data_IF_448879180491
#
_entry.id   IF_448879180491
#
_cell.length_a   1.000
_cell.length_b   1.000
_cell.length_c   1.000
_cell.angle_alpha   90.00
_cell.angle_beta   90.00
_cell.angle_gamma   90.00
#
_symmetry.space_group_name_H-M   'P 1'
#
loop_
_entity.id
_entity.type
_entity.pdbx_description
1 polymer ?
#
# COMPACT_ATOMS: atom_id res chain seq x y z
N UNK A 1 24.85 1.00 16.40
CA UNK A 1 23.77 1.72 17.44
C UNK A 1 23.44 3.27 17.36
N UNK A 2 23.40 3.98 16.35
CA UNK A 2 22.88 5.09 16.29
C UNK A 2 21.58 5.59 15.62
N UNK A 3 21.01 4.71 14.81
CA UNK A 3 19.96 4.19 14.49
C UNK A 3 18.46 4.35 15.02
N UNK A 4 18.99 2.99 16.32
CA UNK A 4 17.50 2.69 16.68
C UNK A 4 17.28 3.72 17.98
N UNK A 5 18.69 4.60 18.49
CA UNK A 5 18.64 5.64 19.55
C UNK A 5 18.07 6.56 18.86
N UNK A 6 18.09 7.15 17.47
CA UNK A 6 17.95 8.15 17.10
C UNK A 6 16.24 8.32 16.49
N UNK A 7 15.72 6.78 15.76
CA UNK A 7 14.70 6.73 15.05
C UNK A 7 13.80 6.13 16.15
N UNK A 8 13.96 5.63 16.85
CA UNK A 8 12.81 4.97 17.59
C UNK A 8 12.98 5.58 19.00
N UNK A 9 14.23 6.00 19.97
CA UNK A 9 14.18 6.67 21.32
C UNK A 9 13.76 7.85 21.24
N UNK A 10 14.36 8.48 20.17
CA UNK A 10 13.80 10.33 19.87
C UNK A 10 13.20 10.55 19.03
N UNK A 11 12.20 9.55 18.20
CA UNK A 11 10.74 9.91 17.60
C UNK A 11 10.71 11.11 16.56
N UNK A 12 11.59 11.25 16.11
CA UNK A 12 12.28 11.94 14.69
C UNK A 12 10.96 11.80 13.92
N UNK A 13 10.25 10.74 13.33
CA UNK A 13 9.06 10.87 12.73
C UNK A 13 7.96 11.49 12.90
N UNK A 14 7.90 11.87 14.44
CA UNK A 14 7.06 13.25 14.62
C UNK A 14 7.37 14.45 14.51
N UNK A 15 8.69 14.79 14.10
CA UNK A 15 9.17 16.15 13.51
C UNK A 15 8.97 15.96 12.46
N UNK A 16 8.76 14.98 11.52
CA UNK A 16 8.42 14.90 9.68
C UNK A 16 6.85 14.76 9.14
N UNK A 17 6.17 15.24 10.76
CA UNK A 17 4.51 14.92 10.76
C UNK A 17 3.99 13.84 11.39
N UNK A 18 3.15 13.96 12.11
CA UNK A 18 1.44 12.79 13.09
C UNK A 18 0.75 12.86 11.91
N UNK A 19 0.42 12.53 10.87
CA UNK A 19 -0.83 12.30 10.29
C UNK A 19 -1.84 11.71 11.39
N UNK A 20 -2.97 12.14 11.18
CA UNK A 20 -4.02 11.24 11.86
C UNK A 20 -4.50 9.33 11.20
N UNK A 21 -4.73 8.41 11.92
CA UNK A 21 -5.00 7.68 11.55
C UNK A 21 -5.34 7.72 10.23
N UNK A 22 -6.46 8.22 9.97
CA UNK A 22 -7.18 8.05 8.37
C UNK A 22 -6.31 8.54 7.75
N UNK A 23 -5.12 9.57 7.61
CA UNK A 23 -4.76 9.71 6.37
C UNK A 23 -4.23 8.68 5.69
N UNK A 24 -3.98 8.23 5.85
CA UNK A 24 -3.04 6.61 5.35
C UNK A 24 -4.07 5.97 4.48
N UNK A 25 -5.18 6.16 5.06
CA UNK A 25 -6.47 5.45 3.89
C UNK A 25 -6.98 6.34 3.26
N UNK A 26 -7.64 7.59 3.48
CA UNK A 26 -7.71 8.92 2.42
C UNK A 26 -6.88 9.36 1.69
N UNK A 27 -5.76 9.39 1.56
CA UNK A 27 -4.17 10.17 1.27
C UNK A 27 -3.07 9.27 0.52
N UNK A 28 -2.75 8.97 1.78
CA UNK A 28 -1.27 7.92 1.50
C UNK A 28 -1.90 6.52 0.57
N UNK A 29 -2.89 6.46 0.37
CA UNK A 29 -3.35 4.84 -0.03
C UNK A 29 -3.67 5.37 -1.51
N UNK A 30 -5.04 6.62 -1.69
CA UNK A 30 -5.01 6.87 -3.03
C UNK A 30 -3.37 7.37 -3.77
N UNK A 31 -2.68 7.87 -3.23
CA UNK A 31 -1.32 8.67 -3.63
C UNK A 31 -0.54 7.31 -4.49
N UNK A 32 -0.03 6.69 -3.41
CA UNK A 32 0.69 5.19 -3.82
C UNK A 32 -0.06 4.42 -4.74
N UNK A 33 -1.08 4.24 -4.65
CA UNK A 33 -2.34 3.19 -5.01
C UNK A 33 -2.09 3.63 -7.20
N UNK A 34 -2.75 4.69 -6.62
CA UNK A 34 -3.33 5.54 -7.62
C UNK A 34 -3.39 5.92 -9.11
N UNK A 35 -1.77 5.81 -9.32
CA UNK A 35 -0.95 6.12 -10.27
C UNK A 35 -0.85 4.23 -11.23
N UNK A 36 -1.04 3.59 -10.44
CA UNK A 36 -0.30 2.11 -10.41
C UNK A 36 -1.79 1.52 -10.95
N UNK A 37 -3.23 2.05 -10.60
CA UNK A 37 -4.25 1.20 -10.40
C UNK A 37 -5.31 1.60 -11.75
N UNK A 38 -4.58 2.34 -12.59
CA UNK A 38 -5.61 1.91 -14.00
C UNK A 38 -4.31 0.82 -14.84
N UNK A 39 -3.44 1.10 -14.80
CA UNK A 39 -2.76 -0.10 -15.42
C UNK A 39 -2.66 -1.41 -14.95
N UNK A 40 -3.15 -2.18 -13.71
CA UNK A 40 -3.33 -3.19 -12.92
C UNK A 40 -4.63 -3.31 -13.92
N UNK A 41 -6.06 -2.31 -13.47
CA UNK A 41 -7.48 -2.68 -13.86
C UNK A 41 -7.40 -2.82 -15.47
N UNK A 42 -6.75 -2.34 -16.10
CA UNK A 42 -6.26 -2.50 -18.01
C UNK A 42 -5.75 -3.98 -18.26
N UNK A 43 -4.68 -4.10 -16.79
CA UNK A 43 -3.96 -5.53 -17.57
C UNK A 43 -5.35 -6.60 -16.86
N UNK A 44 -5.68 -6.50 -16.19
CA UNK A 44 -7.22 -7.63 -15.22
C UNK A 44 -7.60 -7.39 -16.21
N UNK A 45 -8.59 -6.67 -17.41
CA UNK A 45 -9.57 -6.76 -18.46
C UNK A 45 -8.76 -7.47 -19.22
N UNK A 46 -7.90 -7.23 -19.72
CA UNK A 46 -7.06 -7.75 -20.91
C UNK A 46 -6.64 -9.52 -20.24
N UNK A 47 -6.91 -9.84 -19.43
CA UNK A 47 -6.64 -11.00 -18.83
C UNK A 47 -6.71 -12.14 -18.86
N UNK A 48 -6.38 -12.93 -19.91
CA UNK A 48 -7.35 -14.66 -20.02
C UNK A 48 -8.02 -15.30 -19.12
N UNK A 49 -8.93 -16.22 -18.87
CA UNK A 49 -9.46 -16.82 -17.90
C UNK A 49 -8.26 -17.52 -17.07
N UNK A 50 -7.72 -17.83 -17.85
CA UNK A 50 -6.05 -18.58 -16.79
C UNK A 50 -5.87 -17.73 -16.09
N UNK A 51 -5.58 -16.66 -16.40
CA UNK A 51 -5.05 -15.37 -14.94
C UNK A 51 -6.03 -14.88 -14.35
N UNK A 52 -7.33 -14.75 -14.81
CA UNK A 52 -7.89 -14.29 -13.30
C UNK A 52 -7.89 -15.24 -12.20
N UNK A 53 -7.61 -16.81 -12.45
CA UNK A 53 -7.21 -17.45 -10.83
C UNK A 53 -6.43 -16.57 -9.99
N UNK A 54 -5.33 -16.19 -10.44
CA UNK A 54 -4.36 -15.80 -10.18
C UNK A 54 -4.64 -14.72 -9.49
N UNK A 55 -5.72 -13.75 -10.01
CA UNK A 55 -6.06 -12.37 -9.38
C UNK A 55 -6.95 -12.57 -8.65
N UNK A 56 -7.51 -13.89 -8.28
CA UNK A 56 -8.64 -14.15 -7.28
C UNK A 56 -7.45 -14.63 -6.38
N UNK A 57 -6.63 -15.58 -6.41
CA UNK A 57 -5.85 -15.78 -5.25
C UNK A 57 -4.81 -14.57 -4.82
N UNK A 58 -4.29 -13.72 -5.69
CA UNK A 58 -4.07 -12.62 -4.97
C UNK A 58 -4.75 -11.38 -4.27
N UNK A 59 -6.30 -10.96 -4.76
CA UNK A 59 -7.40 -10.46 -4.20
C UNK A 59 -7.43 -11.19 -2.72
N UNK A 60 -8.11 -12.83 -2.47
CA UNK A 60 -8.22 -13.37 -1.66
C UNK A 60 -6.60 -13.14 -0.51
N UNK A 61 -5.85 -13.83 -0.91
CA UNK A 61 -4.64 -13.08 0.13
C UNK A 61 -3.94 -11.61 0.67
N UNK A 62 -4.65 -10.34 -0.22
CA UNK A 62 -4.55 -9.42 0.08
C UNK A 62 -5.40 -8.69 1.28
N UNK A 63 -6.93 -9.86 0.97
CA UNK A 63 -8.06 -9.27 1.90
C UNK A 63 -7.73 -10.07 3.18
N UNK A 64 -7.30 -11.63 3.06
CA UNK A 64 -6.89 -12.42 4.49
C UNK A 64 -6.34 -11.72 5.30
N UNK A 65 -4.65 -11.07 5.01
CA UNK A 65 -3.59 -10.77 5.48
C UNK A 65 -3.21 -9.36 5.54
#
# INVERSE_FOLDING_TARGET
>A
WNFLKFNVLHNVAVFYGAHPWHWYFTQGLPVVIGPHLPLFLHGCSLATKKHRILLITVLWTTAVY
#
